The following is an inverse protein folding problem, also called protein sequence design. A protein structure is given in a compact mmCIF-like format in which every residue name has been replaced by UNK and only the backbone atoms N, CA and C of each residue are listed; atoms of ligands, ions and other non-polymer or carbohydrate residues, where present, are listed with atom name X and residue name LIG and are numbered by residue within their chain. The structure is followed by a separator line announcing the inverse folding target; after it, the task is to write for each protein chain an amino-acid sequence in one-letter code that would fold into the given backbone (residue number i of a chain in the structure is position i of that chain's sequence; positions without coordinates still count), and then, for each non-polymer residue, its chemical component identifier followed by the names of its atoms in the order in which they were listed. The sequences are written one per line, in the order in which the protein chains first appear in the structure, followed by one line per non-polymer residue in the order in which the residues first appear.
data_IF_628062972929
#
_entry.id   IF_628062972929
#
_cell.length_a   1.000
_cell.length_b   1.000
_cell.length_c   1.000
_cell.angle_alpha   90.00
_cell.angle_beta   90.00
_cell.angle_gamma   90.00
#
_symmetry.space_group_name_H-M   'P 1'
#
loop_
_entity.id
_entity.type
_entity.pdbx_description
1 polymer ?
#
# COMPACT_ATOMS: atom_id res chain seq x y z
N UNK A 1 -11.50 -11.97 4.93
CA UNK A 1 -10.70 -11.23 5.56
C UNK A 1 -10.80 -10.07 5.43
N UNK A 2 -11.17 -9.45 6.87
CA UNK A 2 -11.58 -7.69 6.99
C UNK A 2 -11.17 -6.93 6.24
N UNK A 3 -11.94 -6.12 5.58
CA UNK A 3 -11.41 -5.19 4.79
C UNK A 3 -10.48 -4.31 5.45
N UNK A 4 -9.45 -3.41 4.13
CA UNK A 4 -8.09 -2.95 4.86
C UNK A 4 -8.94 -1.75 5.68
N UNK A 5 -10.16 -1.06 5.79
CA UNK A 5 -10.59 -0.12 6.85
C UNK A 5 -10.50 -0.86 8.46
N UNK A 6 -11.28 -2.05 8.17
CA UNK A 6 -11.50 -3.00 9.38
C UNK A 6 -10.41 -3.60 10.26
N UNK A 7 -9.14 -3.60 9.71
CA UNK A 7 -8.05 -4.00 9.69
C UNK A 7 -7.09 -3.09 10.15
N UNK A 8 -7.18 -2.12 9.56
CA UNK A 8 -6.44 -0.32 10.37
C UNK A 8 -6.98 0.22 11.35
N UNK A 9 -8.47 0.03 11.58
CA UNK A 9 -8.67 0.41 12.25
C UNK A 9 -8.33 -0.57 14.09
N UNK A 10 -8.40 -2.10 13.86
CA UNK A 10 -7.93 -2.75 14.96
C UNK A 10 -6.70 -2.55 15.40
N UNK A 11 -5.49 -2.84 14.24
CA UNK A 11 -4.54 -3.06 14.55
C UNK A 11 -3.83 -1.71 14.26
N UNK A 12 -3.73 -0.66 13.26
CA UNK A 12 -2.83 0.69 13.49
C UNK A 12 -2.53 1.44 14.81
N UNK A 13 -3.58 1.60 15.50
CA UNK A 13 -3.89 1.92 17.23
C UNK A 13 -2.85 1.40 17.92
N UNK A 14 -2.58 -0.03 17.88
CA UNK A 14 -1.88 -1.09 18.42
C UNK A 14 -0.81 -0.95 18.24
N UNK A 15 0.06 -0.36 17.56
CA UNK A 15 1.20 -0.18 16.94
C UNK A 15 2.11 1.20 17.64
N UNK A 16 3.09 1.43 17.87
CA UNK A 16 4.16 2.27 18.55
C UNK A 16 5.08 2.41 17.66
N UNK A 17 5.66 3.66 17.55
CA UNK A 17 7.14 3.42 16.86
C UNK A 17 7.81 2.44 16.64
N UNK A 18 8.47 1.62 17.74
CA UNK A 18 9.04 0.62 17.57
C UNK A 18 8.77 -0.43 16.93
N UNK A 19 7.52 -0.85 16.77
CA UNK A 19 6.57 -1.84 15.75
C UNK A 19 7.26 -1.38 14.45
N UNK A 20 7.11 0.00 14.06
CA UNK A 20 7.29 0.68 12.87
C UNK A 20 8.69 0.94 12.52
N UNK A 21 9.59 0.72 13.19
CA UNK A 21 11.43 0.48 13.29
C UNK A 21 11.29 -0.95 13.14
N UNK A 22 10.38 -2.03 13.57
CA UNK A 22 10.99 -3.01 13.16
C UNK A 22 10.88 -3.27 11.78
N UNK A 23 9.40 -3.18 11.48
CA UNK A 23 8.92 -3.19 9.94
C UNK A 23 9.84 -2.33 9.20
N UNK A 24 10.13 -1.56 9.36
CA UNK A 24 10.94 -0.63 8.00
C UNK A 24 12.84 -1.61 8.20
N UNK A 25 13.02 -2.14 9.13
CA UNK A 25 14.21 -3.29 9.22
C UNK A 25 13.85 -4.08 8.30
N UNK A 26 13.38 -4.49 8.63
CA UNK A 26 12.41 -6.29 7.68
C UNK A 26 12.58 -5.52 5.99
N UNK A 27 11.50 -4.26 5.85
CA UNK A 27 11.31 -3.90 4.45
C UNK A 27 12.61 -3.45 3.78
N UNK A 28 13.78 -2.80 4.28
CA UNK A 28 14.95 -2.30 3.93
C UNK A 28 15.91 -3.46 3.64
N UNK A 29 15.62 -4.75 4.29
CA UNK A 29 16.77 -6.00 4.63
C UNK A 29 16.06 -7.08 3.12
N UNK A 30 14.95 -6.42 2.64
CA UNK A 30 14.31 -7.69 1.44
C UNK A 30 15.34 -7.70 0.10
N UNK A 31 15.90 -6.29 -0.24
CA UNK A 31 16.89 -6.26 -0.97
C UNK A 31 18.29 -7.09 -0.69
N UNK A 32 18.23 -7.68 -0.11
CA UNK A 32 19.58 -8.88 0.63
C UNK A 32 18.97 -10.01 0.70
N UNK A 33 18.32 -10.13 1.61
CA UNK A 33 17.43 -11.44 2.63
C UNK A 33 16.20 -11.84 1.34
N UNK A 34 15.93 -13.19 0.74
CA UNK A 34 14.52 -13.64 0.66
C UNK A 34 13.44 -13.58 1.88
N UNK A 35 14.18 -13.97 3.48
CA UNK A 35 13.57 -14.49 4.50
C UNK A 35 14.80 -13.08 5.49
N UNK A 36 14.01 -12.04 6.01
CA UNK A 36 15.45 -11.37 6.88
C UNK A 36 15.79 -12.03 8.45
N UNK A 37 17.09 -12.56 8.38
CA UNK A 37 17.04 -13.31 9.78
C UNK A 37 16.64 -12.76 11.04
N UNK A 38 16.13 -13.53 12.25
CA UNK A 38 15.79 -13.17 13.05
C UNK A 38 16.74 -12.18 13.84
N UNK A 39 18.28 -12.50 14.06
CA UNK A 39 19.38 -11.92 14.38
C UNK A 39 19.73 -10.71 14.10
N UNK A 40 19.71 -10.75 12.60
CA UNK A 40 19.62 -9.23 12.09
C UNK A 40 18.50 -8.10 12.04
N UNK A 41 17.31 -8.80 12.71
CA UNK A 41 16.54 -7.61 13.02
C UNK A 41 16.54 -7.47 14.41
N UNK A 42 16.76 -7.91 15.24
CA UNK A 42 17.00 -7.81 16.68
C UNK A 42 18.14 -7.04 16.81
N UNK A 43 19.66 -7.31 16.00
CA UNK A 43 21.01 -6.58 15.91
C UNK A 43 20.47 -5.19 15.48
N UNK A 44 19.88 -4.96 14.29
CA UNK A 44 19.57 -3.34 14.13
C UNK A 44 18.59 -2.79 14.36
N UNK A 45 17.56 -3.31 15.02
CA UNK A 45 16.52 -2.94 16.19
C UNK A 45 16.88 -2.01 17.21
N UNK A 46 18.02 -2.33 18.10
CA UNK A 46 18.70 -1.89 19.01
C UNK A 46 18.10 -1.91 20.33
N UNK A 47 17.06 -3.22 19.96
CA UNK A 47 15.66 -2.97 21.11
C UNK A 47 15.82 -4.25 22.62
N UNK A 48 17.31 -4.95 22.15
CA UNK A 48 17.29 -5.93 22.90
C UNK A 48 16.01 -6.75 23.16
N UNK A 49 15.73 -7.55 24.10
CA UNK A 49 14.73 -8.67 24.13
C UNK A 49 13.24 -7.97 23.90
N UNK A 50 13.43 -6.93 24.16
CA UNK A 50 12.01 -6.03 23.29
C UNK A 50 11.71 -6.33 22.35
N UNK A 51 12.80 -6.42 21.28
CA UNK A 51 12.49 -6.99 19.80
C UNK A 51 11.87 -7.81 19.86
N UNK A 52 11.93 -9.31 20.44
CA UNK A 52 10.92 -10.22 20.56
C UNK A 52 10.07 -10.34 20.55
N UNK A 53 9.16 -9.53 21.61
CA UNK A 53 7.95 -9.36 22.11
C UNK A 53 7.29 -8.62 20.60
N UNK A 54 7.92 -7.55 19.86
CA UNK A 54 7.17 -6.87 18.64
C UNK A 54 7.64 -7.51 17.82
N UNK A 55 8.29 -8.49 17.57
CA UNK A 55 8.39 -9.57 16.12
C UNK A 55 7.03 -10.23 16.34
N UNK A 56 6.73 -10.87 17.82
CA UNK A 56 5.91 -12.11 17.93
C UNK A 56 4.00 -10.98 17.37
N UNK A 57 4.36 -10.16 18.18
CA UNK A 57 3.54 -9.17 17.76
C UNK A 57 2.92 -9.16 16.41
N UNK A 58 3.62 -8.46 15.82
CA UNK A 58 3.82 -7.82 14.43
C UNK A 58 3.58 -9.22 13.66
N UNK A 59 3.95 -10.46 13.86
CA UNK A 59 3.46 -12.00 13.10
C UNK A 59 1.70 -12.21 13.91
N UNK A 60 1.63 -11.70 15.17
CA UNK A 60 0.04 -12.11 15.25
C UNK A 60 -1.00 -11.34 14.85
N UNK A 61 -0.17 -10.02 14.33
CA UNK A 61 -1.06 -8.99 13.45
C UNK A 61 -0.99 -9.31 12.30
N UNK A 62 -0.17 -10.10 12.25
CA UNK A 62 -0.20 -10.74 10.14
C UNK A 62 0.21 -9.41 9.56
N UNK A 63 1.22 -9.11 10.25
CA UNK A 63 2.10 -7.75 9.38
C UNK A 63 3.07 -8.41 8.50
N UNK A 64 3.77 -9.06 9.59
CA UNK A 64 5.10 -10.38 8.96
C UNK A 64 4.56 -11.75 8.90
N UNK A 65 5.15 -12.39 8.32
CA UNK A 65 5.02 -13.42 7.97
C UNK A 65 6.28 -14.54 8.21
N UNK A 66 6.57 -15.36 8.90
CA UNK A 66 8.18 -16.54 8.55
C UNK A 66 8.05 -17.55 8.08
N UNK A 67 8.09 -17.41 6.81
CA UNK A 67 8.11 -18.79 5.76
C UNK A 67 8.87 -19.87 5.98
N UNK A 68 10.12 -19.60 6.76
CA UNK A 68 11.13 -20.92 6.98
C UNK A 68 10.41 -20.84 8.74
N UNK A 69 9.80 -20.74 9.25
CA UNK A 69 9.52 -20.82 10.36
C UNK A 69 9.92 -19.39 11.61
N UNK A 70 9.43 -19.22 12.87
CA UNK A 70 9.66 -17.48 13.69
C UNK A 70 11.19 -17.69 14.17
N UNK A 71 12.42 -19.22 14.70
CA UNK A 71 13.35 -18.58 14.60
C UNK A 71 14.62 -18.17 12.98
N UNK A 72 13.89 -18.61 12.17
CA UNK A 72 14.68 -18.77 10.47
C UNK A 72 14.90 -16.92 10.27
N UNK A 73 13.88 -16.22 10.55
CA UNK A 73 13.36 -14.62 10.05
C UNK A 73 12.06 -14.75 9.74
N UNK A 74 11.83 -13.54 9.16
CA UNK A 74 10.69 -12.80 8.57
C UNK A 74 10.63 -12.03 7.47
N UNK A 75 9.66 -11.88 7.02
CA UNK A 75 9.21 -11.01 5.69
C UNK A 75 8.24 -10.53 5.30
N UNK A 76 8.21 -8.70 5.13
CA UNK A 76 7.09 -8.04 5.34
C UNK A 76 5.65 -9.00 4.66
N UNK A 77 4.92 -8.48 4.31
CA UNK A 77 3.42 -8.75 3.37
C UNK A 77 2.92 -7.68 2.95
N UNK A 78 1.91 -7.36 2.33
CA UNK A 78 0.90 -6.74 2.28
C UNK A 78 0.54 -5.68 3.43
N UNK A 79 0.07 -6.31 4.28
CA UNK A 79 -0.48 -5.41 5.47
C UNK A 79 0.64 -4.57 6.27
N UNK A 80 2.05 -5.74 6.24
CA UNK A 80 2.75 -4.37 6.62
C UNK A 80 3.54 -3.37 5.82
N UNK A 81 3.19 -3.80 4.58
CA UNK A 81 3.37 -2.74 3.85
C UNK A 81 2.48 -1.13 3.70
N UNK A 82 1.35 -1.48 4.05
CA UNK A 82 -0.26 -0.86 3.85
C UNK A 82 0.50 0.18 5.08
N UNK A 83 0.54 -0.51 6.56
CA UNK A 83 0.76 0.15 7.53
C UNK A 83 1.77 1.59 7.51
N UNK A 84 2.87 0.60 6.96
CA UNK A 84 4.31 1.60 7.06
C UNK A 84 3.82 2.90 5.84
N UNK A 85 2.96 2.12 4.74
CA UNK A 85 2.96 3.40 3.93
C UNK A 85 2.14 4.78 4.47
N UNK A 86 0.96 4.36 5.21
CA UNK A 86 0.13 5.19 6.19
C UNK A 86 0.48 5.88 6.72
N UNK A 87 1.70 4.97 7.89
CA UNK A 87 1.91 5.59 8.88
C UNK A 87 2.85 7.04 8.12
N UNK A 88 3.91 7.04 7.12
CA UNK A 88 4.69 7.74 6.27
C UNK A 88 3.54 8.61 5.96
N UNK A 89 2.44 8.34 5.54
CA UNK A 89 2.06 9.62 5.10
C UNK A 89 0.89 10.55 6.19
N UNK A 90 0.58 9.80 7.44
CA UNK A 90 0.37 10.39 8.25
C UNK A 90 1.17 11.24 8.88
N UNK A 91 2.42 10.53 9.28
CA UNK A 91 3.77 11.64 9.89
C UNK A 91 4.11 12.97 9.39
N UNK A 92 3.62 13.06 7.75
CA UNK A 92 4.39 13.83 6.84
C UNK A 92 2.84 14.67 6.79
N UNK A 93 2.04 14.72 7.69
CA UNK A 93 0.61 16.03 7.33
C UNK A 93 -0.05 15.21 6.07
N UNK A 94 0.00 14.13 5.06
CA UNK A 94 -0.81 13.82 4.12
C UNK A 94 -2.27 13.86 4.12
N UNK A 95 -1.91 12.90 5.10
CA UNK A 95 -3.74 12.25 5.59
C UNK A 95 -4.04 11.88 6.93
N UNK A 96 -4.95 12.24 7.75
CA UNK A 96 -5.61 12.04 8.89
C UNK A 96 -6.46 11.37 8.87
N UNK A 97 -7.25 10.98 8.25
CA UNK A 97 -7.92 9.84 8.68
C UNK A 97 -8.35 9.24 7.05
N UNK A 98 -8.44 7.73 7.06
CA UNK A 98 -9.09 6.92 6.00
C UNK A 98 -10.54 6.25 5.83
N UNK A 99 -11.24 6.70 4.75
CA UNK A 99 -12.62 6.72 4.58
C UNK A 99 -12.70 5.35 3.91
N UNK A 100 -14.47 4.97 3.17
CA UNK A 100 -14.87 3.85 2.68
C UNK A 100 -14.10 3.63 1.22
N UNK A 101 -14.16 2.55 0.86
CA UNK A 101 -13.62 2.00 -0.19
C UNK A 101 -14.33 2.99 -1.47
N UNK A 102 -13.85 3.29 -2.37
CA UNK A 102 -14.36 4.40 -3.07
C UNK A 102 -14.35 3.25 -5.00
N UNK A 103 -13.01 2.14 -4.89
CA UNK A 103 -12.97 0.84 -5.72
C UNK A 103 -12.03 0.00 -5.26
N UNK A 104 -13.01 -1.22 -5.67
CA UNK A 104 -11.95 -2.43 -5.00
C UNK A 104 -11.15 -3.24 -6.50
N UNK A 105 -10.30 -3.24 -7.16
CA UNK A 105 -10.17 -3.98 -8.14
C UNK A 105 -9.08 -4.59 -8.08
N UNK A 106 -8.86 -5.87 -8.89
CA UNK A 106 -7.86 -6.60 -9.24
C UNK A 106 -6.46 -6.62 -9.21
N UNK A 107 -5.82 -5.24 -9.54
CA UNK A 107 -5.03 -4.97 -9.20
C UNK A 107 -4.38 -2.99 -8.20
N UNK A 108 -5.36 -2.75 -7.96
CA UNK A 108 -5.32 -1.48 -7.07
C UNK A 108 -6.52 -1.78 -6.11
N UNK A 109 -6.83 -0.88 -4.81
CA UNK A 109 -7.73 -0.49 -4.24
C UNK A 109 -7.80 1.08 -4.07
N UNK A 110 -8.75 2.12 -4.34
CA UNK A 110 -9.36 3.43 -3.36
C UNK A 110 -10.04 3.26 -2.89
N UNK A 111 -9.10 3.85 -1.78
CA UNK A 111 -10.29 4.81 -1.02
C UNK A 111 -10.26 6.01 -0.60
N UNK A 112 -11.32 6.41 -0.07
CA UNK A 112 -11.66 8.09 0.42
C UNK A 112 -10.52 8.23 1.50
N UNK A 113 -10.23 9.86 1.64
CA UNK A 113 -9.43 9.86 3.27
C UNK A 113 -9.39 11.45 2.61
N UNK A 114 -9.17 12.11 4.06
CA UNK A 114 -9.32 13.23 4.79
C UNK A 114 -7.62 13.58 5.11
N UNK A 115 -7.39 14.83 4.31
CA UNK A 115 -6.16 16.06 5.26
C UNK A 115 -6.42 16.17 6.27
N UNK A 116 -5.09 16.81 7.13
CA UNK A 116 -5.67 17.63 8.34
C UNK A 116 -6.37 18.65 8.31
N UNK A 117 -6.83 19.10 7.07
CA UNK A 117 -7.61 20.17 6.70
C UNK A 117 -8.76 20.32 6.38
N UNK A 118 -9.49 18.71 6.52
CA UNK A 118 -10.44 18.48 5.84
C UNK A 118 -10.62 18.29 4.62
N UNK A 119 -9.87 18.54 4.02
CA UNK A 119 -9.78 18.74 2.40
C UNK A 119 -9.73 16.69 1.78
N UNK A 120 -10.74 16.50 1.15
CA UNK A 120 -11.01 15.26 0.72
C UNK A 120 -10.05 14.87 -0.04
N UNK A 121 -9.28 13.72 0.02
CA UNK A 121 -8.33 12.72 -1.22
C UNK A 121 -8.50 11.45 -1.56
N UNK A 122 -8.24 10.83 -2.97
CA UNK A 122 -8.31 9.32 -2.88
C UNK A 122 -6.63 9.09 -2.42
N UNK A 123 -6.78 7.82 -1.92
CA UNK A 123 -5.52 7.10 -1.52
C UNK A 123 -6.01 5.57 -1.74
N UNK A 124 -4.96 5.24 -3.38
CA UNK A 124 -5.00 4.35 -4.04
C UNK A 124 -3.72 3.34 -3.63
N UNK A 125 -3.89 1.78 -3.27
CA UNK A 125 -2.99 1.50 -2.92
C UNK A 125 -2.86 0.05 -4.12
N UNK A 126 -1.68 -0.23 -4.59
CA UNK A 126 -1.45 -1.08 -5.52
C UNK A 126 -1.10 -2.52 -5.27
N UNK A 127 -1.99 -3.60 -5.89
CA UNK A 127 -1.88 -4.76 -5.43
C UNK A 127 -1.71 -5.83 -6.64
N UNK A 128 -0.08 -5.61 -7.39
CA UNK A 128 0.21 -6.71 -8.12
C UNK A 128 0.21 -7.94 -7.29
N UNK A 129 -0.50 -8.59 -8.31
CA UNK A 129 -0.71 -10.31 -7.97
C UNK A 129 -1.60 -10.58 -7.10
N UNK A 130 -2.37 -9.65 -6.77
CA UNK A 130 -3.84 -10.46 -5.79
C UNK A 130 -5.01 -11.68 -6.64
N UNK A 131 -4.94 -11.34 -7.85
CA UNK A 131 -5.58 -12.45 -8.37
C UNK A 131 -5.35 -14.10 -8.97
N UNK A 132 -3.93 -13.88 -9.30
CA UNK A 132 -2.85 -14.72 -9.46
C UNK A 132 -2.92 -16.20 -8.43
N UNK A 133 -3.19 -15.51 -7.44
CA UNK A 133 -3.03 -16.79 -6.52
C UNK A 133 -4.67 -17.47 -6.66
N UNK A 134 -5.65 -16.58 -6.41
CA UNK A 134 -7.25 -17.46 -6.16
C UNK A 134 -6.86 -18.87 -7.03
N UNK A 135 -6.71 -19.04 -7.80
CA UNK A 135 -6.47 -20.04 -9.05
C UNK A 135 -4.83 -21.16 -8.37
N UNK A 136 -4.04 -20.28 -8.04
CA UNK A 136 -2.71 -20.75 -7.69
C UNK A 136 -2.49 -21.57 -6.38
N UNK A 137 -3.30 -21.39 -5.42
CA UNK A 137 -3.33 -22.13 -3.83
C UNK A 137 -2.72 -23.58 -3.90
N UNK A 138 -2.69 -24.25 -4.88
CA UNK A 138 -2.32 -25.43 -5.15
C UNK A 138 -0.69 -25.60 -5.21
N UNK A 139 -0.05 -24.37 -5.77
CA UNK A 139 1.39 -24.91 -5.61
C UNK A 139 2.47 -23.51 -5.17
N UNK A 140 2.95 -23.80 -4.18
CA UNK A 140 4.22 -23.22 -3.94
C UNK A 140 4.76 -22.09 -4.59
N UNK A 141 4.17 -20.66 -4.42
CA UNK A 141 4.96 -19.73 -4.90
C UNK A 141 6.08 -19.48 -4.72
N UNK A 142 6.90 -19.29 -5.24
CA UNK A 142 8.39 -18.95 -4.62
C UNK A 142 8.66 -17.46 -3.23
N UNK A 143 9.27 -17.60 -2.51
CA UNK A 143 9.33 -16.19 -1.84
C UNK A 143 9.86 -15.27 -2.50
N UNK A 144 10.41 -15.60 -3.34
CA UNK A 144 11.71 -14.21 -4.63
C UNK A 144 9.86 -14.03 -5.27
N UNK A 145 9.02 -14.93 -5.47
CA UNK A 145 7.45 -13.95 -6.72
C UNK A 145 6.99 -13.12 -5.30
N UNK A 146 6.62 -13.44 -3.83
CA UNK A 146 5.45 -12.27 -3.10
C UNK A 146 6.91 -11.35 -3.22
N UNK A 147 8.00 -11.17 -2.85
CA UNK A 147 8.82 -9.99 -2.77
C UNK A 147 8.82 -8.70 -4.29
N UNK A 148 8.96 -9.78 -5.74
CA UNK A 148 8.87 -9.12 -6.31
C UNK A 148 7.08 -8.78 -6.89
N UNK A 149 6.61 -9.11 -6.54
CA UNK A 149 5.12 -8.50 -5.93
C UNK A 149 4.97 -7.40 -5.66
N UNK A 150 5.39 -7.21 -4.08
CA UNK A 150 5.18 -6.03 -3.41
C UNK A 150 6.52 -4.62 -3.69
N UNK A 151 7.47 -5.22 -4.56
CA UNK A 151 8.22 -4.66 -5.36
C UNK A 151 7.52 -4.04 -6.83
N UNK A 152 7.30 -4.62 -7.38
CA UNK A 152 6.23 -4.28 -8.76
C UNK A 152 4.94 -3.87 -8.24
N UNK A 153 4.66 -3.65 -7.40
CA UNK A 153 3.10 -2.55 -7.05
C UNK A 153 3.81 -1.66 -6.32
N UNK A 154 5.35 -1.42 -5.72
CA UNK A 154 5.84 -0.06 -5.31
C UNK A 154 6.68 0.67 -6.65
N UNK A 155 6.64 0.13 -7.96
CA UNK A 155 7.07 0.53 -9.10
C UNK A 155 6.44 0.97 -9.82
N UNK A 156 4.73 0.38 -9.53
CA UNK A 156 3.49 1.05 -10.14
C UNK A 156 3.05 2.32 -9.69
N UNK A 157 3.35 2.08 -8.26
CA UNK A 157 3.00 3.38 -7.91
C UNK A 157 3.81 4.16 -7.91
N UNK A 158 5.11 4.45 -8.25
CA UNK A 158 5.94 5.12 -8.45
C UNK A 158 5.97 5.85 -9.96
N UNK A 159 5.78 5.12 -11.24
CA UNK A 159 5.64 5.45 -12.56
C UNK A 159 4.00 6.45 -12.71
N UNK A 160 3.18 5.47 -11.86
CA UNK A 160 2.00 6.71 -12.01
C UNK A 160 1.65 7.99 -11.07
N UNK A 161 2.75 8.04 -9.63
CA UNK A 161 2.99 8.92 -9.49
C UNK A 161 3.50 9.95 -10.56
N UNK A 162 4.75 9.61 -10.98
CA UNK A 162 5.81 10.20 -11.63
C UNK A 162 4.74 11.16 -13.16
N UNK A 163 3.75 10.35 -13.98
CA UNK A 163 3.16 10.45 -14.81
C UNK A 163 1.91 11.73 -14.41
N UNK A 164 1.68 11.54 -13.05
CA UNK A 164 0.78 12.07 -12.90
C UNK A 164 1.14 13.55 -12.34
N UNK A 165 2.61 13.86 -11.80
CA UNK A 165 3.93 14.74 -11.61
C UNK A 165 4.01 15.41 -13.36
N UNK A 166 3.88 14.79 -14.25
CA UNK A 166 4.14 15.49 -15.54
C UNK A 166 3.06 15.62 -16.29
N UNK A 167 2.03 15.12 -16.13
CA UNK A 167 0.73 15.59 -16.60
C UNK A 167 -0.21 16.66 -16.36
N UNK A 168 0.02 16.92 -15.10
CA UNK A 168 -1.22 17.67 -13.96
C UNK A 168 -0.87 18.90 -14.28
N UNK A 169 0.77 19.45 -14.08
CA UNK A 169 1.41 21.05 -14.27
C UNK A 169 0.84 21.56 -16.04
N UNK A 170 0.74 20.48 -16.39
CA UNK A 170 0.64 20.84 -18.24
C UNK A 170 -1.19 20.98 -18.84
N UNK A 171 -1.56 21.02 -18.12
CA UNK A 171 -3.60 20.98 -17.28
C UNK A 171 -4.08 19.62 -18.01
N UNK A 172 -3.95 18.90 -18.09
CA UNK A 172 -4.22 17.52 -18.81
C UNK A 172 -5.12 17.17 -17.48
N UNK A 173 -6.45 16.93 -17.91
CA UNK A 173 -7.56 16.33 -17.36
C UNK A 173 -6.80 15.41 -16.04
N UNK A 174 -5.75 15.16 -15.41
CA UNK A 174 -5.90 14.05 -14.24
C UNK A 174 -6.05 14.61 -12.90
N UNK A 175 -6.10 13.84 -12.01
CA UNK A 175 -6.44 13.59 -10.65
C UNK A 175 -4.90 14.89 -9.83
N UNK A 176 -4.95 15.79 -9.29
CA UNK A 176 -3.84 16.34 -8.60
C UNK A 176 -2.97 15.77 -8.03
N UNK A 177 -1.52 15.12 -8.16
CA UNK A 177 -1.00 14.24 -7.56
C UNK A 177 -0.17 14.99 -6.14
N UNK A 178 -0.54 14.65 -4.94
CA UNK A 178 -0.65 14.91 -3.41
C UNK A 178 0.62 14.83 -2.99
N UNK A 179 0.56 13.07 -2.78
CA UNK A 179 2.22 11.99 -2.31
C UNK A 179 2.29 10.68 -2.64
N UNK A 180 3.08 9.96 -2.23
CA UNK A 180 3.45 9.13 -2.63
C UNK A 180 4.03 8.38 -1.42
N UNK A 181 3.85 6.88 -1.28
CA UNK A 181 4.75 6.48 -0.39
C UNK A 181 4.28 5.05 -0.42
N UNK A 182 5.80 4.27 -0.87
CA UNK A 182 6.28 2.95 -0.96
C UNK A 182 4.89 2.86 -2.80
N UNK A 183 4.04 1.52 -2.04
CA UNK A 183 3.33 1.19 -3.24
C UNK A 183 1.95 1.90 -3.15
N UNK A 184 2.02 3.00 -2.69
CA UNK A 184 0.50 4.07 -2.30
C UNK A 184 0.41 5.48 -2.99
N UNK A 185 -0.08 5.76 -3.83
CA UNK A 185 0.08 6.94 -3.94
C UNK A 185 -1.91 8.11 -3.53
N UNK A 186 -1.56 9.31 -3.25
CA UNK A 186 -2.52 10.11 -2.64
C UNK A 186 -2.84 11.14 -3.61
N UNK A 187 -4.17 11.45 -4.47
CA UNK A 187 -4.58 12.29 -4.86
C UNK A 187 -5.65 13.39 -4.85
N UNK A 188 -5.69 14.33 -5.55
CA UNK A 188 -6.79 15.31 -5.11
C UNK A 188 -7.98 14.22 -5.36
N UNK A 189 -9.50 14.29 -4.83
CA UNK A 189 -10.28 13.18 -4.86
C UNK A 189 -11.24 14.62 -5.87
N UNK A 190 -11.87 12.95 -7.12
CA UNK A 190 -12.56 14.00 -7.89
C UNK A 190 -14.33 13.08 -8.52
N UNK A 191 -15.07 13.52 -8.95
CA UNK A 191 -16.32 12.82 -8.74
C UNK A 191 -16.28 12.90 -10.44
N UNK A 192 -17.16 11.78 -10.76
CA UNK A 192 -17.15 11.35 -12.34
C UNK A 192 -17.92 10.42 -12.59
N UNK A 193 -18.29 9.96 -14.07
CA UNK A 193 -19.04 9.11 -14.56
C UNK A 193 -18.42 8.16 -15.11
N UNK A 194 -18.00 7.03 -15.07
CA UNK A 194 -17.17 5.75 -15.92
C UNK A 194 -17.96 5.93 -17.18
N UNK A 195 -17.08 6.62 -18.57
CA UNK A 195 -17.53 6.82 -19.88
C UNK A 195 -18.72 5.56 -20.12
N UNK A 196 -18.16 4.13 -19.82
CA UNK A 196 -18.87 2.86 -20.11
C UNK A 196 -20.27 2.84 -19.45
N UNK A 197 -20.30 3.19 -18.29
CA UNK A 197 -21.76 3.36 -17.61
C UNK A 197 -22.58 4.61 -18.11
N UNK A 198 -21.99 4.94 -19.29
CA UNK A 198 -23.42 5.84 -19.56
C UNK A 198 -23.68 5.77 -20.66
N UNK A 199 -25.68 5.71 -20.51
CA UNK A 199 -26.61 5.22 -21.45
C UNK A 199 -26.33 6.26 -22.86
N UNK A 200 -26.28 7.20 -22.73
CA UNK A 200 -26.48 8.34 -23.17
C UNK A 200 -25.82 9.40 -22.99
N UNK A 201 -24.76 9.79 -24.68
CA UNK A 201 -24.02 10.98 -24.36
C UNK A 201 -24.35 12.38 -25.25
N UNK A 202 -24.80 13.21 -24.28
CA UNK A 202 -25.28 14.73 -25.60
C UNK A 202 -24.36 15.46 -26.08
N UNK A 203 -23.10 15.29 -26.33
CA UNK A 203 -22.33 15.93 -27.16
C UNK A 203 -21.63 14.38 -27.60
N UNK A 204 -21.73 13.66 -28.37
CA UNK A 204 -20.13 12.39 -28.55
C UNK A 204 -19.37 13.16 -29.19
N UNK A 205 -19.69 13.77 -30.37
CA UNK A 205 -18.18 14.21 -31.05
C UNK A 205 -17.41 15.06 -30.40
N UNK A 206 -17.97 15.87 -29.42
CA UNK A 206 -17.28 17.06 -28.83
C UNK A 206 -16.11 16.38 -27.78
N UNK A 207 -16.88 14.85 -27.14
CA UNK A 207 -16.43 14.31 -25.84
C UNK A 207 -15.29 13.60 -26.65
N UNK A 208 -15.59 12.73 -28.04
CA UNK A 208 -14.41 12.54 -28.86
C UNK A 208 -13.16 13.62 -29.22
N UNK A 209 -13.45 14.17 -29.47
CA UNK A 209 -12.98 15.35 -29.74
C UNK A 209 -11.84 16.25 -28.57
N UNK A 210 -12.32 15.99 -27.78
CA UNK A 210 -11.40 15.98 -26.46
C UNK A 210 -10.73 15.54 -25.65
N UNK A 211 -10.54 13.99 -26.35
CA UNK A 211 -9.91 12.62 -26.10
C UNK A 211 -9.35 12.53 -26.81
N UNK A 212 -9.49 12.82 -28.03
CA UNK A 212 -8.67 12.89 -29.40
C UNK A 212 -7.26 12.98 -29.07
#
# INVERSE_FOLDING_TARGET
MPSLIEYVKEVFKKLDENHFKILRIIERNLSRYEVVPREVILSESGLGQRAEKLLQKLHEYRLIWAPMGLERGFCINYNGLDLLALKSLVDRGVIESLGRPLGVGKEADVYDALTPRGDRVAVKFFRIGRTSFKKYEKYRTSLISSHSYLAASARSASREYKALRILYPREVKVPKPVARSRHVIVTGFFQGIELASIQQLAEPMKVLGEIL
#
